data_IF_103735031176
#
_entry.id   IF_103735031176
#
_cell.length_a   1.000
_cell.length_b   1.000
_cell.length_c   1.000
_cell.angle_alpha   90.00
_cell.angle_beta   90.00
_cell.angle_gamma   90.00
#
_symmetry.space_group_name_H-M   'P 1'
#
loop_
_entity.id
_entity.type
_entity.pdbx_description
1 polymer ?
#
# COMPACT_ATOMS: atom_id res chain seq x y z
N UNK A 1 21.86 36.12 9.79
CA UNK A 1 21.81 34.81 10.05
C UNK A 1 20.97 34.27 9.64
N UNK A 2 21.38 33.40 8.14
CA UNK A 2 20.25 32.38 7.64
C UNK A 2 20.58 31.04 8.47
N UNK A 3 19.41 30.73 9.57
CA UNK A 3 19.42 29.53 9.86
C UNK A 3 18.82 28.51 8.39
N UNK A 4 20.49 27.78 8.51
CA UNK A 4 20.29 26.61 7.51
C UNK A 4 19.11 25.50 8.43
N UNK A 5 17.91 25.30 7.96
CA UNK A 5 17.19 24.30 8.66
C UNK A 5 18.09 23.50 9.26
N UNK A 6 18.01 23.05 10.25
CA UNK A 6 18.44 21.67 11.14
C UNK A 6 17.83 20.58 10.21
N UNK A 7 18.70 19.44 10.26
CA UNK A 7 17.82 17.95 9.61
C UNK A 7 16.91 17.80 10.08
N UNK A 8 16.80 18.22 11.33
CA UNK A 8 15.16 17.84 12.15
C UNK A 8 14.06 18.94 11.58
N UNK A 9 14.31 19.93 11.42
CA UNK A 9 13.61 20.76 11.03
C UNK A 9 13.11 20.89 9.53
N UNK A 10 14.21 20.31 9.03
CA UNK A 10 13.75 19.70 7.78
C UNK A 10 12.81 18.45 7.49
N UNK A 11 13.15 18.07 8.23
CA UNK A 11 12.35 16.59 8.52
C UNK A 11 10.82 16.32 8.98
N UNK A 12 10.61 17.42 9.75
CA UNK A 12 9.20 17.48 10.20
C UNK A 12 8.43 18.57 9.32
N UNK A 13 9.29 20.03 8.35
CA UNK A 13 8.33 19.97 6.94
C UNK A 13 7.63 19.50 6.19
N UNK A 14 8.71 18.74 5.77
CA UNK A 14 8.16 17.35 4.94
C UNK A 14 7.09 16.51 5.66
N UNK A 15 7.27 15.90 6.92
CA UNK A 15 6.14 15.35 7.59
C UNK A 15 5.29 16.00 7.43
N UNK A 16 5.03 17.26 7.81
CA UNK A 16 3.94 17.93 7.85
C UNK A 16 3.08 18.01 6.40
N UNK A 17 3.60 18.12 5.23
CA UNK A 17 3.20 18.13 3.78
C UNK A 17 2.47 16.22 3.66
N UNK A 18 2.82 15.20 4.42
CA UNK A 18 3.40 13.74 4.12
C UNK A 18 1.44 13.68 3.83
N UNK A 19 0.47 13.80 4.68
CA UNK A 19 -0.83 13.80 4.80
C UNK A 19 -1.65 14.69 3.39
N UNK A 20 -1.31 15.14 3.10
CA UNK A 20 -1.86 15.56 1.73
C UNK A 20 -1.36 15.29 0.45
N UNK A 21 0.01 14.19 0.24
CA UNK A 21 0.36 13.43 -0.58
C UNK A 21 -0.23 12.54 -0.35
N UNK A 22 -0.52 12.13 1.06
CA UNK A 22 -1.64 10.39 1.33
C UNK A 22 -3.02 10.48 0.83
N UNK A 23 -3.25 11.63 1.21
CA UNK A 23 -4.68 12.03 -0.04
C UNK A 23 -4.65 11.99 -1.50
N UNK A 24 -3.60 12.18 -1.93
CA UNK A 24 -2.80 12.06 -3.56
C UNK A 24 -3.35 11.09 -3.96
N UNK A 25 -2.31 10.22 -2.94
CA UNK A 25 -2.14 8.86 -3.75
C UNK A 25 -3.55 8.24 -3.23
N UNK A 26 -4.18 8.22 -2.18
CA UNK A 26 -5.73 7.75 -2.52
C UNK A 26 -6.37 7.91 -3.56
N UNK A 27 -6.48 9.78 -4.23
CA UNK A 27 -6.74 9.65 -5.00
C UNK A 27 -6.34 9.47 -6.31
N UNK A 28 -5.31 8.76 -6.46
CA UNK A 28 -4.95 7.70 -7.47
C UNK A 28 -5.36 6.64 -7.34
N UNK A 29 -5.50 5.89 -6.16
CA UNK A 29 -6.26 4.65 -6.09
C UNK A 29 -7.48 4.19 -6.87
N UNK A 30 -8.48 5.25 -6.43
CA UNK A 30 -9.76 5.66 -7.09
C UNK A 30 -9.70 5.90 -8.62
N UNK A 31 -8.82 6.43 -9.18
CA UNK A 31 -9.21 6.75 -10.45
C UNK A 31 -8.11 5.37 -10.85
N UNK A 32 -6.99 5.02 -10.75
CA UNK A 32 -6.94 3.60 -11.45
C UNK A 32 -7.61 2.34 -11.50
N UNK A 33 -8.52 2.75 -10.23
CA UNK A 33 -9.42 1.48 -9.79
C UNK A 33 -10.96 1.68 -11.24
N UNK A 34 -11.14 2.85 -11.35
CA UNK A 34 -11.81 3.16 -12.59
C UNK A 34 -11.41 2.70 -13.66
N UNK A 35 -10.08 3.30 -14.05
CA UNK A 35 -9.40 3.03 -15.04
C UNK A 35 -9.54 1.84 -15.89
N UNK A 36 -9.11 0.67 -14.62
CA UNK A 36 -8.55 -0.74 -14.81
C UNK A 36 -10.22 -1.08 -15.12
N UNK A 37 -11.66 -1.06 -14.12
CA UNK A 37 -12.37 -1.53 -14.66
C UNK A 37 -12.93 -0.91 -15.76
N UNK A 38 -12.95 -0.18 -16.76
CA UNK A 38 -13.44 0.44 -18.09
C UNK A 38 -12.31 -0.31 -19.02
N UNK A 39 -10.96 -0.69 -18.64
CA UNK A 39 -10.07 -1.23 -19.38
C UNK A 39 -10.70 -2.50 -19.72
N UNK A 40 -11.13 -3.53 -18.21
CA UNK A 40 -11.36 -4.44 -18.31
C UNK A 40 -12.75 -4.95 -19.01
N UNK A 41 -13.79 -3.68 -19.07
CA UNK A 41 -14.78 -3.94 -19.75
C UNK A 41 -14.63 -3.89 -21.70
N UNK A 42 -13.70 -2.75 -21.93
CA UNK A 42 -13.48 -2.70 -23.17
C UNK A 42 -13.01 -4.01 -23.72
N UNK A 43 -11.58 -4.58 -22.78
CA UNK A 43 -11.52 -6.07 -23.32
C UNK A 43 -12.12 -6.92 -23.19
N UNK A 44 -13.21 -7.27 -22.52
CA UNK A 44 -14.36 -7.98 -22.23
C UNK A 44 -15.29 -7.87 -23.91
N UNK A 45 -15.73 -6.76 -24.22
CA UNK A 45 -16.40 -6.41 -25.11
C UNK A 45 -15.75 -6.82 -26.36
N UNK A 46 -14.59 -7.07 -26.66
CA UNK A 46 -13.44 -7.04 -27.69
C UNK A 46 -13.58 -8.59 -27.54
N UNK A 47 -13.38 -9.41 -26.83
CA UNK A 47 -13.73 -10.63 -26.64
C UNK A 47 -15.14 -11.34 -26.96
N UNK A 48 -15.93 -10.95 -26.55
CA UNK A 48 -17.32 -10.75 -27.03
C UNK A 48 -17.27 -11.07 -28.77
N UNK A 49 -16.68 -9.96 -29.16
CA UNK A 49 -16.73 -9.58 -30.90
C UNK A 49 -16.10 -10.44 -31.42
N UNK A 50 -14.69 -10.78 -30.83
CA UNK A 50 -13.71 -11.73 -31.17
C UNK A 50 -13.87 -13.43 -31.53
N UNK A 51 -15.50 -13.86 -30.57
CA UNK A 51 -16.05 -15.27 -30.85
C UNK A 51 -16.47 -15.54 -32.17
N UNK A 52 -16.93 -14.35 -32.97
CA UNK A 52 -17.67 -14.38 -34.05
C UNK A 52 -16.47 -15.02 -35.55
N UNK A 53 -15.20 -14.60 -35.12
CA UNK A 53 -14.00 -14.79 -35.58
C UNK A 53 -13.24 -16.13 -35.18
N UNK A 54 -13.13 -16.96 -35.81
CA UNK A 54 -12.54 -18.48 -35.98
C UNK A 54 -10.87 -18.19 -34.78
N UNK A 55 -11.05 -19.37 -33.84
CA UNK A 55 -9.59 -19.62 -33.66
C UNK A 55 -8.19 -18.40 -32.82
N UNK A 56 -8.64 -17.86 -32.07
CA UNK A 56 -7.93 -16.87 -30.79
C UNK A 56 -8.11 -17.82 -29.59
N UNK A 57 -6.81 -17.79 -29.40
CA UNK A 57 -7.17 -18.50 -27.37
C UNK A 57 -6.80 -16.99 -26.63
N UNK A 58 -8.41 -16.13 -26.92
CA UNK A 58 -8.19 -14.89 -26.33
C UNK A 58 -8.36 -15.41 -24.82
N UNK A 59 -7.60 -15.22 -23.50
CA UNK A 59 -7.50 -15.32 -22.30
C UNK A 59 -8.95 -15.02 -21.55
N UNK A 60 -9.60 -14.94 -21.29
CA UNK A 60 -10.98 -14.41 -20.36
C UNK A 60 -10.30 -14.27 -18.83
N UNK A 61 -9.30 -14.49 -18.44
CA UNK A 61 -8.95 -14.62 -17.31
C UNK A 61 -7.97 -12.79 -17.02
N UNK A 62 -7.54 -12.50 -18.52
CA UNK A 62 -7.45 -10.38 -18.15
C UNK A 62 -8.31 -9.68 -18.12
N UNK A 63 -9.51 -9.53 -18.60
CA UNK A 63 -10.30 -8.60 -18.67
C UNK A 63 -11.17 -8.89 -16.94
N UNK A 64 -11.19 -10.57 -16.20
CA UNK A 64 -11.63 -10.66 -15.40
C UNK A 64 -10.57 -10.60 -13.83
N UNK A 65 -9.49 -10.39 -13.83
CA UNK A 65 -8.33 -10.31 -13.09
C UNK A 65 -8.39 -8.13 -12.75
N UNK A 66 -8.59 -7.70 -13.78
CA UNK A 66 -8.62 -6.06 -14.30
C UNK A 66 -9.80 -5.67 -13.30
N UNK A 67 -10.77 -6.23 -13.88
CA UNK A 67 -12.05 -5.89 -13.13
C UNK A 67 -12.17 -5.97 -11.94
N UNK A 68 -11.51 -7.47 -11.21
CA UNK A 68 -11.37 -7.46 -9.91
C UNK A 68 -10.67 -6.80 -9.13
N UNK A 69 -9.49 -6.26 -9.64
CA UNK A 69 -8.69 -5.07 -8.69
C UNK A 69 -8.78 -4.39 -9.28
N UNK A 70 -9.26 -3.36 -9.97
CA UNK A 70 -9.97 -2.11 -9.97
C UNK A 70 -11.12 -2.04 -9.41
N UNK A 71 -11.95 -3.09 -8.75
CA UNK A 71 -12.79 -3.02 -7.70
C UNK A 71 -12.27 -2.95 -6.30
N UNK A 72 -11.00 -3.43 -6.32
CA UNK A 72 -10.98 -3.90 -5.00
C UNK A 72 -10.14 -2.39 -4.40
N UNK A 73 -9.18 -1.65 -5.65
CA UNK A 73 -8.65 -0.47 -5.67
C UNK A 73 -9.82 0.71 -5.67
N UNK A 74 -10.76 0.45 -6.18
CA UNK A 74 -12.08 2.13 -5.27
C UNK A 74 -12.48 1.40 -3.74
N UNK A 75 -12.44 0.14 -3.49
CA UNK A 75 -12.78 0.11 -1.84
C UNK A 75 -11.35 -0.28 -1.39
N UNK A 76 -10.06 1.05 -1.49
CA UNK A 76 -9.29 0.90 -0.76
C UNK A 76 -9.32 1.63 0.77
N UNK A 77 -10.12 2.42 1.09
CA UNK A 77 -9.94 2.29 2.74
C UNK A 77 -10.55 1.52 3.88
N UNK A 78 -11.44 0.61 3.05
CA UNK A 78 -12.10 -0.66 3.61
C UNK A 78 -10.80 -1.81 3.50
N UNK A 79 -10.41 -2.01 2.38
CA UNK A 79 -9.12 -2.71 2.18
C UNK A 79 -7.98 -2.45 2.82
N UNK A 80 -7.19 -1.55 3.23
CA UNK A 80 -6.76 -1.28 4.19
C UNK A 80 -7.09 -1.66 5.82
N UNK A 81 -8.49 -1.46 6.15
CA UNK A 81 -8.99 -2.00 7.56
C UNK A 81 -9.22 -3.37 7.72
N UNK A 82 -9.55 -4.18 6.48
CA UNK A 82 -9.55 -5.20 6.79
C UNK A 82 -7.93 -6.14 6.56
N UNK A 83 -7.35 -5.26 5.96
CA UNK A 83 -5.91 -5.95 5.80
C UNK A 83 -5.04 -6.20 7.03
N UNK A 84 -5.23 -4.68 7.97
CA UNK A 84 -5.15 -4.96 9.55
C UNK A 84 -5.38 -5.29 10.14
N UNK A 85 -7.05 -5.64 10.20
CA UNK A 85 -7.67 -6.13 10.95
C UNK A 85 -7.15 -7.64 10.86
N UNK A 86 -7.14 -8.55 9.52
CA UNK A 86 -6.84 -9.40 9.45
C UNK A 86 -5.27 -10.10 10.13
N UNK A 87 -4.11 -9.25 9.73
CA UNK A 87 -2.64 -9.31 10.52
C UNK A 87 -2.77 -9.03 12.02
N UNK A 88 -3.36 -7.92 12.61
CA UNK A 88 -3.14 -7.70 13.69
C UNK A 88 -4.49 -7.61 14.69
N UNK A 89 -5.79 -8.04 14.40
CA UNK A 89 -6.57 -8.29 14.70
C UNK A 89 -7.43 -7.22 15.13
N UNK A 90 -7.10 -6.24 14.56
CA UNK A 90 -7.43 -4.51 15.07
C UNK A 90 -7.42 -3.50 13.77
N UNK A 91 -8.37 -2.62 13.45
CA UNK A 91 -8.33 -1.66 12.66
C UNK A 91 -7.38 -0.46 12.81
N UNK A 92 -6.85 0.18 14.05
CA UNK A 92 -5.91 0.96 14.89
C UNK A 92 -5.02 0.80 14.56
N UNK A 93 -4.34 2.22 13.19
CA UNK A 93 -2.96 1.83 13.12
C UNK A 93 -2.54 2.51 15.01
N UNK A 94 -1.52 1.99 15.15
CA UNK A 94 -0.27 2.28 16.58
C UNK A 94 0.04 3.75 15.88
N UNK A 95 0.20 4.26 17.10
CA UNK A 95 0.85 5.47 16.87
C UNK A 95 2.27 5.63 17.62
N UNK A 96 2.90 6.34 17.52
CA UNK A 96 4.49 6.40 18.17
C UNK A 96 4.21 7.33 19.62
N UNK A 97 4.58 6.33 21.09
CA UNK A 97 4.30 6.69 22.16
C UNK A 97 5.61 7.50 22.44
N UNK A 98 5.85 8.87 23.06
CA UNK A 98 7.04 9.83 23.26
C UNK A 98 7.74 9.07 24.31
N UNK A 99 9.19 8.42 24.48
CA UNK A 99 9.85 8.09 25.28
C UNK A 99 10.13 9.09 26.14
N UNK A 100 9.86 9.00 27.56
CA UNK A 100 10.58 10.24 28.62
C UNK A 100 11.71 10.46 28.71
N UNK A 101 12.48 9.44 28.33
CA UNK A 101 14.07 9.07 28.50
C UNK A 101 14.94 10.06 27.45
N UNK A 102 14.39 10.22 26.28
CA UNK A 102 14.47 11.13 25.06
C UNK A 102 14.43 12.49 24.94
N UNK A 103 15.10 13.32 24.11
CA UNK A 103 14.87 14.95 23.96
C UNK A 103 13.52 14.88 23.28
N UNK A 104 12.62 15.76 23.46
CA UNK A 104 11.51 16.07 23.07
C UNK A 104 11.78 16.16 21.07
N UNK A 105 12.79 16.45 20.81
CA UNK A 105 13.44 16.59 19.56
C UNK A 105 13.84 15.42 18.99
N UNK A 106 14.30 14.31 19.66
CA UNK A 106 14.38 13.12 18.95
C UNK A 106 13.09 11.92 19.26
N UNK A 107 12.01 12.44 19.94
CA UNK A 107 10.45 11.77 19.97
C UNK A 107 9.80 12.49 18.41
N UNK A 108 9.88 13.91 18.28
CA UNK A 108 9.26 13.90 17.00
C UNK A 108 10.00 13.76 15.99
N UNK A 109 10.95 13.40 15.96
CA UNK A 109 12.01 13.01 14.67
C UNK A 109 11.71 11.22 14.72
N UNK A 110 11.41 10.94 15.59
CA UNK A 110 10.77 9.26 14.85
C UNK A 110 9.24 9.99 15.13
N UNK A 111 8.34 10.42 15.21
CA UNK A 111 7.03 10.27 14.81
C UNK A 111 7.22 11.08 13.76
N UNK A 112 7.99 11.66 12.38
CA UNK A 112 8.26 12.11 11.90
C UNK A 112 8.48 11.21 10.23
N UNK A 113 9.52 10.72 10.96
CA UNK A 113 9.86 9.12 10.18
C UNK A 113 8.84 8.31 10.31
N UNK A 114 8.15 7.93 11.49
CA UNK A 114 6.52 6.84 11.25
C UNK A 114 6.04 7.71 10.29
N UNK A 115 5.41 8.64 9.96
CA UNK A 115 4.74 8.75 9.19
C UNK A 115 5.43 8.88 7.46
N UNK A 116 6.82 9.07 7.38
CA UNK A 116 7.19 8.91 6.31
C UNK A 116 7.42 7.34 5.58
N UNK A 117 7.34 6.02 6.84
CA UNK A 117 7.20 4.74 6.34
C UNK A 117 5.83 4.66 6.67
N UNK A 118 4.72 5.20 6.99
CA UNK A 118 3.18 4.87 6.57
C UNK A 118 3.05 5.31 5.42
N UNK A 119 3.54 6.47 4.76
CA UNK A 119 2.94 7.05 3.31
C UNK A 119 3.80 6.20 2.54
N UNK A 120 4.89 5.80 2.75
CA UNK A 120 5.66 4.57 1.86
C UNK A 120 4.84 2.95 1.90
N UNK A 121 4.32 2.40 3.32
CA UNK A 121 3.65 1.24 3.05
C UNK A 121 2.41 1.71 2.24
N UNK A 122 1.60 2.86 2.36
CA UNK A 122 0.32 2.59 1.29
C UNK A 122 0.83 2.77 -0.05
N UNK A 123 1.80 3.47 -0.52
CA UNK A 123 2.28 3.50 -2.20
C UNK A 123 3.01 1.90 -2.33
N UNK A 124 3.67 1.17 -1.34
CA UNK A 124 3.94 -0.16 -1.40
C UNK A 124 2.39 -1.15 -1.58
N UNK A 125 2.00 -0.87 -0.89
CA UNK A 125 0.70 -1.35 -1.00
C UNK A 125 -0.26 -1.36 -2.42
N UNK A 126 -0.36 -0.31 -2.65
CA UNK A 126 -0.56 -0.08 -3.68
C UNK A 126 -0.10 -0.39 -4.94
N UNK A 127 1.48 -0.32 -5.18
CA UNK A 127 2.02 -1.23 -6.04
C UNK A 127 1.61 -2.34 -6.33
N UNK A 128 1.64 -3.27 -5.15
CA UNK A 128 1.45 -4.60 -5.27
C UNK A 128 0.31 -4.82 -5.84
N UNK A 129 -0.78 -4.18 -5.48
CA UNK A 129 -2.12 -4.46 -6.08
C UNK A 129 -2.51 -3.98 -7.43
N UNK A 130 -1.53 -3.07 -8.41
CA UNK A 130 -0.98 -2.59 -9.73
C UNK A 130 -0.17 -3.40 -10.45
N UNK A 131 0.31 -4.43 -9.61
CA UNK A 131 1.49 -5.10 -10.08
C UNK A 131 0.52 -6.50 -10.76
N UNK A 132 -0.65 -6.89 -9.64
CA UNK A 132 -1.32 -8.00 -9.70
C UNK A 132 -2.29 -8.02 -11.33
N UNK A 133 -2.11 -6.89 -11.70
CA UNK A 133 -2.97 -6.54 -12.91
C UNK A 133 -2.31 -6.91 -14.20
N UNK A 134 -0.83 -7.45 -14.15
CA UNK A 134 -0.34 -8.05 -15.36
C UNK A 134 -0.58 -9.24 -14.94
N UNK A 135 -0.62 -10.09 -14.35
CA UNK A 135 -1.12 -11.51 -14.10
C UNK A 135 -1.68 -12.29 -14.95
N UNK A 136 -2.76 -11.51 -15.90
CA UNK A 136 -3.67 -11.89 -16.41
C UNK A 136 -3.07 -11.70 -18.11
N UNK A 137 -2.03 -10.79 -18.25
CA UNK A 137 -1.76 -10.26 -19.94
C UNK A 137 -0.52 -11.85 -20.20
N UNK A 138 -1.02 -12.49 -21.37
CA UNK A 138 -0.02 -13.42 -22.29
C UNK A 138 1.84 -12.51 -22.25
N UNK A 139 1.99 -13.58 -21.71
CA UNK A 139 3.61 -13.38 -21.84
C UNK A 139 4.46 -12.66 -20.18
N UNK A 140 3.86 -12.58 -18.96
CA UNK A 140 4.03 -12.09 -17.99
C UNK A 140 5.00 -12.70 -17.37
N UNK A 141 6.29 -12.09 -16.90
CA UNK A 141 7.27 -12.58 -16.00
C UNK A 141 7.07 -13.59 -14.96
N UNK A 142 7.63 -15.12 -14.55
CA UNK A 142 6.98 -15.97 -13.73
C UNK A 142 7.47 -15.60 -12.58
N UNK A 143 6.56 -15.62 -11.74
CA UNK A 143 7.19 -14.87 -10.01
C UNK A 143 6.42 -13.44 -10.29
N UNK A 144 5.50 -12.76 -11.06
CA UNK A 144 4.87 -11.37 -11.02
C UNK A 144 3.79 -11.51 -9.73
N UNK A 145 3.23 -12.59 -9.22
CA UNK A 145 2.41 -12.58 -8.38
C UNK A 145 3.22 -12.96 -6.74
N UNK A 146 4.08 -13.46 -7.10
CA UNK A 146 4.73 -13.31 -5.39
C UNK A 146 5.33 -11.95 -4.96
N UNK A 147 5.87 -11.45 -6.02
CA UNK A 147 6.04 -9.86 -6.44
C UNK A 147 5.18 -8.99 -5.61
N UNK A 148 4.22 -9.07 -6.11
CA UNK A 148 3.03 -8.63 -6.08
C UNK A 148 2.62 -8.56 -4.57
N UNK A 149 2.23 -10.04 -4.09
CA UNK A 149 2.46 -10.71 -2.57
C UNK A 149 3.02 -9.85 -2.07
N UNK A 150 4.20 -10.11 -2.15
CA UNK A 150 5.40 -9.21 -1.00
C UNK A 150 5.24 -7.61 -1.10
N UNK A 151 4.68 -6.81 -1.78
CA UNK A 151 4.34 -5.39 -2.23
C UNK A 151 3.39 -5.20 -1.31
N UNK A 152 2.24 -5.94 -1.17
CA UNK A 152 1.01 -5.79 -0.56
C UNK A 152 1.49 -6.00 1.17
N UNK A 153 1.86 -7.37 1.46
CA UNK A 153 2.24 -7.50 2.74
C UNK A 153 3.32 -6.82 3.22
N UNK A 154 4.31 -6.68 2.37
CA UNK A 154 5.49 -5.62 3.31
C UNK A 154 4.55 -3.98 3.44
N UNK A 155 3.84 -3.95 2.23
CA UNK A 155 3.12 -2.45 2.67
C UNK A 155 2.32 -2.16 3.56
N UNK A 156 1.31 -3.44 4.26
CA UNK A 156 0.54 -3.57 5.48
C UNK A 156 1.31 -3.76 6.55
N UNK A 157 2.63 -4.28 6.67
CA UNK A 157 3.49 -3.95 8.01
C UNK A 157 4.08 -2.57 7.77
N UNK A 158 4.52 -1.93 6.80
CA UNK A 158 4.83 -0.74 6.57
C UNK A 158 3.57 0.20 7.63
N UNK A 159 2.49 0.13 7.02
CA UNK A 159 1.74 0.97 7.48
C UNK A 159 0.90 0.95 8.99
N UNK A 160 1.38 -0.46 9.62
CA UNK A 160 1.29 -0.66 10.98
C UNK A 160 2.38 -1.18 11.51
N UNK A 161 3.65 0.01 11.53
CA UNK A 161 5.34 -0.38 11.49
C UNK A 161 4.97 -0.47 13.20
N UNK A 162 4.90 0.43 14.19
CA UNK A 162 4.56 0.17 15.39
C UNK A 162 4.19 -1.18 15.62
N UNK A 163 3.18 -1.59 15.68
CA UNK A 163 2.63 -2.86 15.43
C UNK A 163 3.56 -3.96 15.18
N UNK A 164 4.05 -3.53 13.71
CA UNK A 164 4.86 -4.79 13.27
C UNK A 164 6.67 -4.59 14.71
N UNK A 165 6.42 -3.59 15.07
CA UNK A 165 7.68 -3.57 15.84
C UNK A 165 7.42 -4.20 17.64
N UNK A 166 6.34 -4.41 18.01
CA UNK A 166 5.56 -4.66 18.93
C UNK A 166 5.24 -6.29 19.01
N UNK A 167 5.35 -6.65 17.78
CA UNK A 167 5.26 -8.00 17.46
C UNK A 167 6.77 -8.70 17.45
N UNK A 168 7.36 -7.75 17.16
CA UNK A 168 8.78 -8.44 16.82
C UNK A 168 9.26 -8.43 18.02
N UNK A 169 9.51 -7.30 19.09
CA UNK A 169 9.55 -7.49 20.33
C UNK A 169 9.31 -8.38 21.24
N UNK A 170 8.24 -8.74 21.09
CA UNK A 170 7.10 -10.14 21.83
C UNK A 170 7.60 -11.02 21.29
N UNK A 171 8.11 -11.45 20.08
CA UNK A 171 8.48 -12.19 19.29
C UNK A 171 9.98 -12.77 19.66
N UNK A 172 10.65 -12.03 19.55
CA UNK A 172 12.43 -11.91 20.26
C UNK A 172 12.54 -11.80 21.58
N UNK A 173 11.62 -11.73 22.51
CA UNK A 173 11.47 -11.88 23.61
C UNK A 173 12.09 -10.76 24.53
N UNK A 174 12.52 -9.41 23.65
CA UNK A 174 12.82 -8.29 23.95
C UNK A 174 11.90 -7.67 24.72
N UNK A 175 11.10 -7.65 24.62
CA UNK A 175 9.78 -6.81 25.38
C UNK A 175 9.39 -7.33 26.74
N UNK A 176 9.84 -8.46 27.19
CA UNK A 176 10.39 -9.13 28.28
C UNK A 176 10.56 -8.39 29.88
N UNK A 177 10.34 -6.85 30.23
CA UNK A 177 10.27 -6.53 31.41
C UNK A 177 9.37 -5.46 31.63
N UNK A 178 8.04 -5.92 32.15
CA UNK A 178 7.72 -4.67 32.96
C UNK A 178 7.67 -3.59 32.98
#
# INVERSE_FOLDING_TARGET
MRVDPTFPELLHNLAVALPAVGKLVAAAMYLAGFVLIFRGLYALKQYGEMRTMMSVNADLKTPIILICIGTVLIFYPTLINTSLSTVYGNTTILSYTDNPNWSQQSNQAIEDVTLLLRLIGYISFFRGWLLMTHLGQQGSPPGTFGKALMHIIGGILLVNIIATWDIIDTTLGLGGNS
#
